data_IF_250813058047
#
_entry.id   IF_250813058047
#
_cell.length_a   1.000
_cell.length_b   1.000
_cell.length_c   1.000
_cell.angle_alpha   90.00
_cell.angle_beta   90.00
_cell.angle_gamma   90.00
#
_symmetry.space_group_name_H-M   'P 1'
#
loop_
_entity.id
_entity.type
_entity.pdbx_description
1 polymer ?
#
# COMPACT_ATOMS: atom_id res chain seq x y z
N UNK A 1 7.20 -12.24 5.55
CA UNK A 1 7.00 -13.01 4.84
C UNK A 1 8.33 -13.26 4.26
N UNK A 2 9.29 -14.58 3.81
CA UNK A 2 10.18 -14.67 2.76
C UNK A 2 9.62 -15.14 2.01
N UNK A 3 10.62 -15.58 0.66
CA UNK A 3 10.44 -15.77 -0.63
C UNK A 3 9.38 -17.24 -0.52
N UNK A 4 10.21 -18.28 -0.09
CA UNK A 4 9.44 -19.52 0.23
C UNK A 4 8.07 -19.39 0.68
N UNK A 5 7.78 -18.71 1.80
CA UNK A 5 6.64 -18.11 1.99
C UNK A 5 5.09 -17.41 0.65
N UNK A 6 5.67 -17.27 -0.63
CA UNK A 6 4.96 -17.31 -1.42
C UNK A 6 3.90 -18.22 -1.67
N UNK A 7 2.62 -18.27 -1.63
CA UNK A 7 1.49 -19.29 -1.70
C UNK A 7 1.70 -20.20 -3.15
N UNK A 8 2.21 -21.28 -3.35
CA UNK A 8 2.26 -21.73 -4.47
C UNK A 8 0.94 -22.78 -4.66
N UNK A 9 -0.12 -22.68 -3.89
CA UNK A 9 -1.03 -23.73 -3.69
C UNK A 9 -2.14 -23.51 -5.06
N UNK A 10 -3.46 -24.19 -5.61
CA UNK A 10 -4.29 -23.89 -6.20
C UNK A 10 -5.06 -22.49 -6.00
N UNK A 11 -5.45 -21.59 -6.93
CA UNK A 11 -6.29 -20.25 -6.47
C UNK A 11 -7.48 -20.65 -5.63
N UNK A 12 -8.23 -21.93 -6.16
CA UNK A 12 -9.39 -22.31 -5.18
C UNK A 12 -9.07 -22.64 -3.88
N UNK A 13 -8.04 -23.59 -3.59
CA UNK A 13 -7.20 -23.47 -2.10
C UNK A 13 -7.05 -22.49 -1.31
N UNK A 14 -6.53 -21.27 -1.91
CA UNK A 14 -5.69 -20.12 -1.74
C UNK A 14 -6.91 -19.63 -1.13
N UNK A 15 -8.07 -19.44 -1.85
CA UNK A 15 -9.34 -18.66 -1.59
C UNK A 15 -10.29 -19.19 0.23
N UNK A 16 -10.27 -20.78 -0.30
CA UNK A 16 -10.64 -21.53 0.49
C UNK A 16 -10.16 -20.76 1.70
N UNK A 17 -8.70 -21.60 2.16
CA UNK A 17 -8.00 -21.21 3.66
C UNK A 17 -7.51 -20.08 3.49
N UNK A 18 -7.94 -18.56 3.05
CA UNK A 18 -7.62 -17.43 3.54
C UNK A 18 -8.96 -16.82 3.67
N UNK A 19 -10.19 -17.20 3.13
CA UNK A 19 -11.41 -16.39 3.10
C UNK A 19 -12.57 -17.29 3.11
N UNK A 20 -12.49 -18.28 3.70
CA UNK A 20 -13.60 -19.28 4.19
C UNK A 20 -14.46 -19.77 2.78
N UNK A 21 -13.90 -19.94 1.97
CA UNK A 21 -15.12 -20.17 0.80
C UNK A 21 -15.50 -21.55 0.64
N UNK A 22 -16.55 -21.77 0.46
CA UNK A 22 -16.82 -23.00 0.54
C UNK A 22 -16.44 -24.05 -0.33
N UNK A 23 -16.50 -25.52 -0.72
CA UNK A 23 -16.03 -26.17 -1.39
C UNK A 23 -17.13 -25.97 -2.98
N UNK A 24 -17.87 -25.39 -2.78
CA UNK A 24 -19.33 -25.02 -3.58
C UNK A 24 -18.41 -23.61 -4.56
N UNK A 25 -17.80 -22.75 -3.49
CA UNK A 25 -17.57 -21.11 -3.91
C UNK A 25 -16.22 -21.17 -4.59
N UNK A 26 -16.36 -20.33 -5.86
CA UNK A 26 -15.19 -20.28 -6.60
C UNK A 26 -14.74 -18.99 -6.87
N UNK A 27 -13.28 -18.44 -6.82
CA UNK A 27 -12.90 -17.04 -6.98
C UNK A 27 -13.61 -17.13 -8.37
N UNK A 28 -13.71 -15.49 -8.25
CA UNK A 28 -14.04 -14.86 -9.76
C UNK A 28 -13.30 -14.93 -10.71
N UNK A 29 -13.58 -14.80 -11.82
CA UNK A 29 -12.24 -14.34 -12.77
C UNK A 29 -11.17 -13.16 -12.77
N UNK A 30 -12.03 -12.20 -11.86
CA UNK A 30 -11.39 -11.22 -11.70
C UNK A 30 -10.39 -11.44 -10.47
N UNK A 31 -10.82 -12.48 -9.76
CA UNK A 31 -9.72 -12.48 -8.23
C UNK A 31 -9.25 -13.71 -8.91
N UNK A 32 -8.93 -14.49 -9.73
CA UNK A 32 -7.97 -15.19 -10.60
C UNK A 32 -7.21 -14.49 -11.00
N UNK A 33 -7.41 -13.51 -11.62
CA UNK A 33 -6.57 -12.91 -12.35
C UNK A 33 -5.89 -11.81 -12.03
N UNK A 34 -6.37 -11.42 -10.64
CA UNK A 34 -5.48 -10.41 -9.77
C UNK A 34 -4.51 -11.43 -8.49
N UNK A 35 -4.39 -12.47 -8.80
CA UNK A 35 -3.63 -13.78 -8.20
C UNK A 35 -2.91 -13.79 -9.10
N UNK A 36 -3.13 -14.54 -10.49
CA UNK A 36 -2.01 -14.59 -11.60
C UNK A 36 -1.25 -13.49 -11.74
N UNK A 37 -1.49 -12.08 -11.75
CA UNK A 37 -0.49 -11.18 -12.07
C UNK A 37 0.34 -11.01 -10.50
N UNK A 38 0.14 -11.07 -9.54
CA UNK A 38 1.07 -11.12 -7.98
C UNK A 38 1.76 -12.27 -8.35
N UNK A 39 1.53 -12.99 -8.85
CA UNK A 39 2.18 -14.25 -9.09
C UNK A 39 3.30 -14.30 -9.98
N UNK A 40 2.99 -13.29 -11.57
CA UNK A 40 4.04 -12.77 -12.48
C UNK A 40 5.00 -11.34 -12.59
N UNK A 41 4.74 -11.05 -11.05
CA UNK A 41 5.50 -9.83 -11.29
C UNK A 41 6.69 -10.16 -10.52
N UNK A 42 7.61 -9.91 -11.42
CA UNK A 42 9.30 -9.66 -10.65
C UNK A 42 9.34 -8.94 -9.97
N UNK A 43 9.46 -7.68 -10.28
CA UNK A 43 9.45 -6.34 -9.32
C UNK A 43 8.12 -5.27 -8.73
N UNK A 44 8.87 -4.95 -7.18
CA UNK A 44 7.38 -4.15 -6.76
C UNK A 44 7.33 -3.39 -7.51
N UNK A 45 5.82 -3.29 -7.92
CA UNK A 45 4.67 -2.25 -8.82
C UNK A 45 3.47 -2.12 -8.04
N UNK A 46 3.17 -0.79 -9.22
CA UNK A 46 1.73 -0.60 -8.88
C UNK A 46 0.66 -1.56 -9.84
N UNK A 47 -0.16 -2.21 -8.96
CA UNK A 47 -1.31 -2.42 -9.45
C UNK A 47 -2.44 -1.92 -8.87
N UNK A 48 -3.31 -1.85 -10.29
CA UNK A 48 -4.55 -0.97 -10.26
C UNK A 48 -5.90 -1.72 -10.66
N UNK A 49 -6.89 -2.04 -9.89
CA UNK A 49 -7.65 -3.45 -10.20
C UNK A 49 -9.57 -2.41 -10.23
N UNK A 50 -9.67 -2.39 -11.55
CA UNK A 50 -11.15 -1.38 -11.43
C UNK A 50 -12.28 -3.16 -11.92
N UNK A 51 -13.17 -3.02 -11.44
CA UNK A 51 -14.48 -3.74 -11.30
C UNK A 51 -15.63 -3.27 -10.28
N UNK A 52 -16.80 -3.83 -10.85
CA UNK A 52 -18.14 -3.62 -10.02
C UNK A 52 -17.75 -3.79 -8.99
N UNK A 53 -18.59 -3.16 -7.90
CA UNK A 53 -19.08 -3.31 -6.52
C UNK A 53 -19.45 -4.89 -6.34
N UNK A 54 -18.94 -5.17 -4.78
CA UNK A 54 -19.51 -6.64 -4.95
C UNK A 54 -18.96 -7.89 -5.94
N UNK A 55 -17.63 -7.49 -6.56
CA UNK A 55 -16.99 -8.37 -7.18
C UNK A 55 -15.59 -8.90 -6.38
N UNK A 56 -15.45 -8.95 -5.09
CA UNK A 56 -14.79 -9.06 -4.34
C UNK A 56 -13.25 -8.84 -4.37
N UNK A 57 -13.33 -7.55 -5.26
CA UNK A 57 -12.51 -6.52 -5.00
C UNK A 57 -11.02 -6.57 -3.60
N UNK A 58 -11.86 -6.75 -2.37
CA UNK A 58 -11.07 -6.75 -1.17
C UNK A 58 -10.56 -7.99 -1.18
N UNK A 59 -10.70 -9.19 -1.29
CA UNK A 59 -10.26 -10.79 -1.03
C UNK A 59 -9.20 -10.94 -2.41
N UNK A 60 -9.33 -10.10 -3.42
CA UNK A 60 -8.71 -10.15 -4.64
C UNK A 60 -6.77 -9.22 -4.09
N UNK A 61 -7.43 -7.87 -3.69
CA UNK A 61 -6.45 -7.55 -2.87
C UNK A 61 -5.86 -7.74 -2.12
N UNK A 62 -6.22 -8.33 -0.94
CA UNK A 62 -5.64 -9.13 0.26
C UNK A 62 -4.63 -10.57 0.00
N UNK A 63 -4.95 -11.38 -1.06
CA UNK A 63 -4.84 -12.49 -1.58
C UNK A 63 -3.16 -11.81 -2.70
N UNK A 64 -3.34 -10.78 -3.23
CA UNK A 64 -2.65 -10.40 -4.17
C UNK A 64 -1.33 -9.77 -3.21
N UNK A 65 -1.75 -8.98 -2.07
CA UNK A 65 -0.82 -8.38 -1.54
C UNK A 65 0.21 -9.39 -0.33
N UNK A 66 -0.50 -10.17 0.00
CA UNK A 66 -0.07 -11.78 0.30
C UNK A 66 1.11 -12.05 -0.60
N UNK A 67 0.94 -12.42 -1.85
CA UNK A 67 1.96 -12.74 -2.71
C UNK A 67 3.06 -12.03 -2.77
N UNK A 68 2.45 -10.73 -3.11
CA UNK A 68 3.28 -9.13 -3.36
C UNK A 68 4.43 -9.13 -2.24
N UNK A 69 3.73 -9.35 -0.89
CA UNK A 69 4.95 -9.29 0.14
C UNK A 69 6.29 -10.27 0.50
N UNK A 70 5.38 -11.42 0.01
CA UNK A 70 6.06 -12.39 0.31
C UNK A 70 7.58 -12.72 -1.06
N UNK A 71 6.83 -12.16 -2.21
CA UNK A 71 7.79 -11.74 -3.44
C UNK A 71 8.63 -10.54 -3.11
N UNK A 72 8.71 -9.81 -2.34
CA UNK A 72 9.42 -8.55 -2.30
C UNK A 72 9.84 -8.72 -0.94
N UNK A 73 9.79 -9.56 0.51
CA UNK A 73 10.09 -9.66 1.18
C UNK A 73 9.82 -8.34 2.13
N UNK A 74 8.74 -8.06 2.23
CA UNK A 74 7.94 -6.76 3.21
C UNK A 74 7.41 -7.64 4.27
N UNK A 75 7.09 -6.86 5.44
CA UNK A 75 7.04 -7.41 6.73
C UNK A 75 5.21 -7.38 6.71
N UNK A 76 4.43 -6.95 6.05
CA UNK A 76 3.08 -6.44 6.16
C UNK A 76 2.74 -5.96 5.22
N UNK A 77 1.16 -5.61 5.54
CA UNK A 77 0.16 -5.16 4.42
C UNK A 77 -0.17 -3.60 5.39
N UNK A 78 -0.53 -2.54 4.34
CA UNK A 78 -1.24 -1.46 4.90
C UNK A 78 -2.35 -1.01 4.01
N UNK A 79 -3.47 -1.31 4.53
CA UNK A 79 -4.75 -0.84 3.93
C UNK A 79 -5.41 0.27 4.35
N UNK A 80 -5.72 1.04 3.07
CA UNK A 80 -6.17 2.28 3.13
C UNK A 80 -7.93 2.64 2.38
N UNK A 81 -8.74 3.31 3.46
CA UNK A 81 -9.79 3.49 3.11
C UNK A 81 -10.19 5.14 3.47
N UNK A 82 -11.14 5.34 2.60
CA UNK A 82 -11.99 6.64 2.54
C UNK A 82 -12.62 7.38 3.97
N UNK A 83 -13.21 6.42 4.40
CA UNK A 83 -13.76 7.10 5.57
C UNK A 83 -12.99 5.98 6.80
N UNK A 84 -13.54 6.77 8.11
CA UNK A 84 -13.27 6.02 8.98
C UNK A 84 -14.54 4.64 9.41
N UNK A 85 -15.95 4.95 8.79
CA UNK A 85 -16.75 3.70 9.38
C UNK A 85 -16.28 2.80 8.09
N UNK A 86 -15.72 2.99 6.83
CA UNK A 86 -15.47 2.07 6.28
C UNK A 86 -14.03 1.02 6.69
N UNK A 87 -13.21 1.72 7.12
CA UNK A 87 -12.41 1.62 7.92
C UNK A 87 -12.13 0.63 9.37
N UNK A 88 -13.02 1.16 9.97
CA UNK A 88 -14.07 0.29 11.39
C UNK A 88 -14.50 -1.44 10.40
N UNK A 89 -15.06 -0.99 9.76
CA UNK A 89 -15.65 -2.62 8.71
C UNK A 89 -14.17 -3.33 8.23
N UNK A 90 -13.77 -2.74 7.78
CA UNK A 90 -12.70 -3.54 7.03
C UNK A 90 -11.18 -4.32 8.24
N UNK A 91 -11.17 -3.62 9.28
CA UNK A 91 -10.42 -3.91 10.30
C UNK A 91 -10.93 -5.50 10.67
N UNK A 92 -12.25 -5.55 10.83
CA UNK A 92 -12.48 -6.94 11.20
C UNK A 92 -12.24 -8.00 10.16
N UNK A 93 -12.30 -7.44 9.06
CA UNK A 93 -12.40 -8.57 7.60
C UNK A 93 -10.69 -8.79 7.73
N UNK A 94 -9.89 -7.86 7.64
CA UNK A 94 -8.43 -7.76 7.77
C UNK A 94 -8.07 -8.88 9.04
N UNK A 95 -8.21 -8.62 9.94
CA UNK A 95 -8.02 -9.11 11.38
C UNK A 95 -8.37 -10.82 10.76
N UNK A 96 -10.09 -11.43 10.34
CA UNK A 96 -10.38 -12.63 10.09
C UNK A 96 -9.30 -13.34 9.05
N UNK A 97 -8.72 -12.56 8.17
CA UNK A 97 -8.41 -13.48 7.54
C UNK A 97 -6.33 -13.24 7.70
N UNK A 98 -5.96 -12.36 8.78
CA UNK A 98 -4.85 -12.42 9.58
C UNK A 98 -4.92 -13.76 10.17
N UNK A 99 -5.84 -14.05 10.68
CA UNK A 99 -6.06 -15.60 11.62
C UNK A 99 -5.79 -16.79 10.95
N UNK A 100 -6.06 -16.42 9.66
CA UNK A 100 -6.31 -17.50 8.83
C UNK A 100 -4.90 -17.83 7.97
N UNK A 101 -4.11 -16.97 8.15
CA UNK A 101 -2.53 -16.96 7.79
C UNK A 101 -1.76 -18.06 8.28
N UNK A 102 -1.05 -19.08 7.18
CA UNK A 102 -0.01 -19.90 7.74
C UNK A 102 0.77 -19.17 8.81
N UNK A 103 1.24 -20.55 9.88
CA UNK A 103 1.86 -20.25 11.26
C UNK A 103 2.95 -21.06 11.18
N UNK A 104 4.01 -20.15 10.80
CA UNK A 104 5.33 -20.28 10.66
C UNK A 104 6.10 -20.60 12.03
N UNK A 105 6.70 -22.21 12.60
CA UNK A 105 6.98 -21.97 13.70
C UNK A 105 8.11 -21.09 14.00
N UNK A 106 8.14 -20.50 15.22
CA UNK A 106 9.19 -19.69 15.85
C UNK A 106 8.98 -18.27 14.84
N UNK A 107 7.96 -17.90 14.30
CA UNK A 107 7.79 -16.82 14.26
C UNK A 107 6.71 -15.87 15.30
N UNK A 108 7.33 -14.58 15.02
CA UNK A 108 6.93 -13.51 16.14
C UNK A 108 5.53 -13.67 16.11
N UNK A 109 4.42 -13.00 16.99
CA UNK A 109 3.21 -12.53 16.42
C UNK A 109 2.94 -11.34 16.28
N UNK A 110 1.91 -11.15 15.31
CA UNK A 110 1.31 -10.72 13.98
C UNK A 110 1.14 -9.07 14.78
N UNK A 111 1.71 -8.22 14.82
CA UNK A 111 1.35 -7.01 15.00
C UNK A 111 0.44 -6.26 14.12
N UNK A 112 -1.26 -5.71 14.59
CA UNK A 112 -2.04 -5.16 13.93
C UNK A 112 -2.51 -3.76 14.31
N UNK A 113 -3.09 -2.93 13.69
CA UNK A 113 -2.89 -1.78 14.39
C UNK A 113 -4.15 -0.74 13.32
N UNK A 114 -5.30 -0.19 14.03
CA UNK A 114 -6.32 0.29 13.47
C UNK A 114 -5.73 2.13 13.55
N UNK A 115 -5.86 3.30 12.70
CA UNK A 115 -5.50 4.19 12.31
C UNK A 115 -6.39 5.21 12.03
N UNK A 116 -7.03 5.85 12.56
CA UNK A 116 -7.93 6.87 12.41
C UNK A 116 -8.06 7.43 13.54
N UNK A 117 -8.78 8.73 13.46
CA UNK A 117 -9.60 9.45 14.77
C UNK A 117 -9.79 9.20 15.31
N UNK A 118 -10.88 8.14 15.72
CA UNK A 118 -11.53 7.64 16.41
C UNK A 118 -11.91 5.81 16.19
N UNK A 119 -10.27 5.96 16.71
CA UNK A 119 -10.05 4.07 16.70
C UNK A 119 -10.77 3.88 17.66
N UNK A 120 -10.07 4.19 19.20
CA UNK A 120 -10.53 3.78 20.42
C UNK A 120 -12.44 3.52 20.54
N UNK A 121 -13.34 4.15 19.82
CA UNK A 121 -14.76 3.92 19.57
C UNK A 121 -14.75 2.25 18.84
N UNK A 122 -13.75 1.42 18.65
CA UNK A 122 -13.80 0.57 17.67
C UNK A 122 -13.78 -0.43 18.68
N UNK A 123 -14.84 -1.28 18.43
CA UNK A 123 -15.34 -2.70 19.78
C UNK A 123 -13.83 -3.75 19.51
N UNK A 124 -14.08 -4.09 18.54
CA UNK A 124 -12.85 -5.11 17.99
C UNK A 124 -11.65 -4.68 18.22
N UNK A 125 -10.85 -3.72 17.86
CA UNK A 125 -9.64 -3.04 17.93
C UNK A 125 -9.23 -3.33 19.27
N UNK A 126 -10.58 -2.82 20.53
CA UNK A 126 -10.05 -2.19 21.89
C UNK A 126 -10.03 -3.76 22.54
N UNK A 127 -11.01 -4.86 21.76
CA UNK A 127 -10.77 -6.48 22.56
C UNK A 127 -9.83 -6.65 22.36
N UNK A 128 -8.87 -6.72 21.01
CA UNK A 128 -7.39 -7.25 20.99
C UNK A 128 -6.78 -6.43 21.71
N UNK A 129 -6.67 -4.86 21.82
CA UNK A 129 -5.92 -4.02 22.61
C UNK A 129 -5.76 -4.59 24.27
N UNK A 130 -6.87 -4.79 24.47
CA UNK A 130 -7.42 -5.40 25.81
C UNK A 130 -6.32 -6.79 25.85
N UNK A 131 -6.59 -7.54 25.34
CA UNK A 131 -6.58 -9.13 25.42
C UNK A 131 -4.78 -9.13 25.41
N UNK A 132 -3.80 -8.48 24.37
CA UNK A 132 -2.53 -8.29 24.00
C UNK A 132 -2.17 -7.99 25.70
N UNK A 133 -2.87 -6.71 26.20
CA UNK A 133 -2.06 -5.94 27.32
C UNK A 133 -2.23 -6.67 28.66
N UNK A 134 -3.42 -7.79 28.81
CA UNK A 134 -3.58 -8.81 29.71
C UNK A 134 -2.51 -9.50 29.66
N UNK A 135 -2.49 -10.02 28.91
CA UNK A 135 -1.12 -11.30 28.85
C UNK A 135 0.49 -10.77 29.07
N UNK A 136 0.37 -9.46 28.44
CA UNK A 136 1.85 -9.16 29.04
C UNK A 136 1.87 -8.33 30.62
N UNK A 137 1.11 -8.25 30.98
CA UNK A 137 0.95 -7.94 32.49
C UNK A 137 0.79 -9.10 33.19
N UNK A 138 0.40 -10.21 33.00
CA UNK A 138 0.31 -11.78 33.45
C UNK A 138 1.15 -11.95 32.81
N UNK A 139 2.16 -12.34 32.15
CA UNK A 139 3.68 -12.59 32.17
C UNK A 139 4.42 -11.62 33.16
N UNK A 140 4.57 -10.41 33.07
CA UNK A 140 5.20 -9.54 34.66
C UNK A 140 5.09 -10.18 35.47
N UNK A 141 3.46 -10.33 36.23
CA UNK A 141 3.43 -10.95 37.19
C UNK A 141 3.90 -12.37 37.86
N UNK A 142 4.26 -13.16 37.13
CA UNK A 142 4.10 -14.19 37.58
C UNK A 142 5.83 -14.23 37.44
N UNK A 143 6.86 -13.35 37.13
CA UNK A 143 8.03 -13.18 37.31
C UNK A 143 8.41 -12.88 38.42
N UNK A 144 7.69 -12.34 39.72
CA UNK A 144 7.88 -11.82 40.37
C UNK A 144 7.71 -12.72 42.21
N UNK A 145 7.27 -14.02 41.38
CA UNK A 145 6.82 -15.10 42.69
C UNK A 145 7.83 -16.66 42.48
N UNK A 146 8.71 -16.64 41.67
CA UNK A 146 9.71 -17.71 42.13
C UNK A 146 10.75 -17.18 40.69
N UNK A 147 12.18 -17.81 41.56
CA UNK A 147 13.09 -18.12 40.82
C UNK A 147 13.55 -19.84 39.93
N UNK A 148 13.10 -20.08 38.84
CA UNK A 148 13.06 -20.91 38.29
C UNK A 148 13.18 -20.48 36.98
N UNK A 149 14.39 -21.60 36.55
CA UNK A 149 14.56 -21.63 35.24
C UNK A 149 14.52 -21.70 33.75
N UNK A 150 12.84 -21.32 33.61
CA UNK A 150 11.74 -22.31 32.56
C UNK A 150 10.88 -20.85 32.01
N UNK A 151 10.89 -19.58 32.51
CA UNK A 151 10.46 -18.68 32.01
C UNK A 151 10.84 -17.57 31.13
N UNK A 152 12.03 -17.96 30.89
CA UNK A 152 12.27 -17.32 29.46
C UNK A 152 11.29 -18.14 28.11
N UNK A 153 11.01 -19.04 28.18
CA UNK A 153 9.77 -19.92 26.82
C UNK A 153 8.30 -19.26 27.18
N UNK A 154 8.00 -19.05 28.13
CA UNK A 154 6.93 -18.63 28.51
C UNK A 154 6.25 -16.94 28.12
N UNK A 155 7.45 -16.36 27.73
CA UNK A 155 7.81 -14.82 27.33
C UNK A 155 7.62 -14.92 26.07
N UNK A 156 7.60 -16.08 25.22
CA UNK A 156 7.32 -16.06 23.65
C UNK A 156 5.74 -15.62 23.60
N UNK A 157 4.99 -14.72 22.79
CA UNK A 157 3.81 -14.76 22.35
C UNK A 157 3.47 -15.79 22.02
N UNK A 158 2.16 -16.46 22.40
CA UNK A 158 1.41 -17.39 21.62
C UNK A 158 1.81 -17.14 19.95
N UNK A 159 2.49 -18.39 19.27
CA UNK A 159 3.03 -18.25 17.95
C UNK A 159 1.80 -18.29 17.31
N UNK A 160 0.20 -18.22 17.13
CA UNK A 160 -0.75 -18.14 16.60
C UNK A 160 -1.50 -17.00 17.13
N UNK A 161 -1.16 -15.64 18.04
CA UNK A 161 -1.64 -14.86 17.65
C UNK A 161 -1.68 -13.43 17.46
N UNK A 162 -2.95 -12.54 16.73
CA UNK A 162 -3.37 -11.02 16.10
C UNK A 162 -2.62 -10.28 17.77
N UNK A 163 -1.68 -9.70 18.12
CA UNK A 163 -1.81 -8.66 18.97
C UNK A 163 -1.39 -7.03 18.55
N UNK A 164 -2.04 -6.86 19.39
CA UNK A 164 -1.85 -4.51 19.90
C UNK A 164 -0.95 -4.49 20.51
N UNK A 165 0.21 -4.19 19.71
CA UNK A 165 2.17 -3.81 21.06
C UNK A 165 1.34 -2.77 21.86
N UNK A 166 1.33 -3.29 22.85
CA UNK A 166 1.20 -1.40 23.54
C UNK A 166 2.33 -0.67 23.54
N UNK A 167 3.81 -0.63 23.18
CA UNK A 167 4.39 -0.16 22.70
C UNK A 167 4.37 0.73 21.48
N UNK A 168 3.16 0.28 20.46
CA UNK A 168 3.22 0.43 19.33
C UNK A 168 1.57 1.45 19.15
N UNK A 169 0.69 1.46 20.38
CA UNK A 169 -0.25 2.10 21.01
C UNK A 169 -0.50 3.60 20.94
N UNK A 170 1.07 4.22 20.21
CA UNK A 170 0.53 5.78 20.05
C UNK A 170 0.98 6.17 18.83
N UNK A 171 -0.39 7.02 18.35
CA UNK A 171 -0.73 7.66 17.00
C UNK A 171 0.38 7.79 16.03
N UNK A 172 1.84 7.94 16.53
CA UNK A 172 2.79 8.20 15.71
C UNK A 172 3.42 6.54 15.27
N UNK A 173 2.93 5.71 16.59
CA UNK A 173 3.74 4.56 16.09
C UNK A 173 3.25 3.19 15.86
N UNK A 174 2.06 3.81 15.65
CA UNK A 174 0.76 2.59 15.46
C UNK A 174 1.23 1.94 13.78
N UNK A 175 1.58 3.17 13.04
CA UNK A 175 1.89 2.90 11.80
C UNK A 175 3.05 1.68 11.18
N UNK A 176 3.62 1.30 12.74
CA UNK A 176 5.07 0.55 12.46
C UNK A 176 4.56 -0.82 12.56
N UNK A 177 3.60 -0.94 13.20
CA UNK A 177 2.96 -2.45 13.18
C UNK A 177 2.77 -3.24 11.98
N UNK A 178 2.43 -4.52 11.65
CA UNK A 178 2.99 -5.00 10.45
C UNK A 178 1.68 -5.05 9.80
N UNK A 179 0.74 -4.91 10.49
CA UNK A 179 -0.77 -5.01 9.53
C UNK A 179 -1.05 -3.45 10.26
N UNK A 180 -1.69 -2.72 9.19
CA UNK A 180 -2.33 -1.61 9.47
C UNK A 180 -3.39 -1.41 8.63
N UNK A 181 -4.83 -0.93 9.01
CA UNK A 181 -5.88 -0.57 8.38
C UNK A 181 -5.64 1.14 9.17
N UNK A 182 -6.62 1.92 7.89
CA UNK A 182 -6.41 3.21 8.22
C UNK A 182 -7.16 4.02 7.33
N UNK A 183 -7.31 5.63 7.74
CA UNK A 183 -7.82 5.99 6.64
C UNK A 183 -6.99 6.64 5.58
N UNK A 184 -7.31 6.85 4.69
CA UNK A 184 -6.43 6.88 3.43
C UNK A 184 -5.80 8.56 3.77
N UNK A 185 -5.86 9.29 4.72
CA UNK A 185 -5.49 10.66 5.02
C UNK A 185 -3.64 10.20 5.69
N UNK A 186 -3.84 8.92 6.57
CA UNK A 186 -2.72 8.69 6.98
C UNK A 186 -1.99 7.65 5.68
N UNK A 187 -1.71 7.69 4.70
CA UNK A 187 -1.06 7.58 4.01
C UNK A 187 -0.69 8.63 2.88
N UNK A 188 -1.59 9.20 2.86
CA UNK A 188 -1.73 10.78 1.55
C UNK A 188 -0.68 11.59 2.87
N UNK A 189 -0.74 11.34 3.96
CA UNK A 189 0.33 12.44 4.50
C UNK A 189 1.92 12.21 4.57
N UNK A 190 2.27 10.46 4.33
CA UNK A 190 3.53 10.67 4.00
C UNK A 190 3.98 11.03 2.59
N UNK A 191 3.18 12.04 1.64
CA UNK A 191 3.57 12.89 0.66
C UNK A 191 4.35 14.42 1.37
N UNK A 192 3.61 14.29 2.57
CA UNK A 192 3.18 16.02 3.02
C UNK A 192 4.52 16.35 3.65
N UNK A 193 5.41 17.60 3.77
CA UNK A 193 6.68 17.85 4.46
C UNK A 193 5.83 18.46 6.42
N UNK A 194 5.99 17.07 6.81
CA UNK A 194 5.59 17.27 8.32
C UNK A 194 6.76 16.85 9.26
N UNK A 195 6.10 17.43 10.77
CA UNK A 195 6.63 16.51 11.58
C UNK A 195 6.85 14.96 11.53
N UNK A 196 7.77 13.96 11.79
CA UNK A 196 7.80 12.39 11.86
C UNK A 196 7.45 11.90 10.60
N UNK A 197 8.16 12.93 9.12
CA UNK A 197 7.44 12.31 8.10
C UNK A 197 8.17 11.07 7.39
N UNK A 198 9.44 11.16 8.28
CA UNK A 198 10.64 9.91 8.10
C UNK A 198 10.01 8.92 8.48
N UNK A 199 9.53 8.59 10.22
CA UNK A 199 8.89 7.32 10.36
C UNK A 199 7.75 6.71 9.45
N UNK A 200 6.96 7.81 8.88
CA UNK A 200 5.50 7.28 8.36
C UNK A 200 6.32 6.53 7.01
N UNK A 201 7.01 7.29 6.26
CA UNK A 201 7.79 6.58 5.26
C UNK A 201 8.32 5.07 5.48
N UNK A 202 9.04 4.98 6.36
CA UNK A 202 9.96 4.20 7.05
C UNK A 202 8.30 2.93 7.01
N UNK A 203 7.63 3.47 7.76
CA UNK A 203 6.14 2.45 8.13
C UNK A 203 5.44 1.84 7.27
N UNK A 204 5.40 2.94 5.69
CA UNK A 204 4.98 2.54 4.89
C UNK A 204 6.19 1.44 3.81
N UNK A 205 7.35 1.64 3.82
CA UNK A 205 8.42 1.13 3.44
C UNK A 205 8.27 -0.22 3.47
N UNK A 206 7.91 -0.67 4.69
CA UNK A 206 8.15 -2.57 5.16
C UNK A 206 6.57 -3.25 4.68
N UNK A 207 5.94 -2.14 4.03
CA UNK A 207 4.95 -2.88 3.65
C UNK A 207 4.28 -3.22 2.40
N UNK A 208 3.29 -3.96 1.70
CA UNK A 208 2.51 -3.73 0.54
C UNK A 208 1.30 -2.72 1.07
N UNK A 209 1.13 -1.66 0.20
CA UNK A 209 0.47 -0.95 0.96
C UNK A 209 -1.18 -0.94 -0.21
N UNK A 210 -2.60 -1.29 0.07
CA UNK A 210 -3.27 -0.96 -0.63
C UNK A 210 -4.31 0.21 -0.41
N UNK A 211 -5.17 0.31 -1.21
CA UNK A 211 -5.85 1.68 -1.51
C UNK A 211 -6.83 1.53 -1.70
N UNK A 212 -8.15 1.69 -1.40
CA UNK A 212 -10.02 1.31 -1.74
C UNK A 212 -10.16 2.36 -2.07
N UNK A 213 -11.35 2.51 -3.10
CA UNK A 213 -11.66 3.47 -3.65
C UNK A 213 -11.65 5.15 -4.20
N UNK A 214 -10.19 4.57 -4.97
CA UNK A 214 -9.06 6.10 -5.49
C UNK A 214 -10.34 6.62 -5.98
N UNK A 215 -11.26 6.16 -6.86
CA UNK A 215 -11.95 7.09 -7.34
C UNK A 215 -13.02 8.08 -7.22
N UNK A 216 -13.20 7.52 -5.49
CA UNK A 216 -14.02 8.85 -4.68
C UNK A 216 -12.64 9.63 -4.24
N UNK A 217 -11.88 10.58 -4.77
CA UNK A 217 -10.82 11.06 -4.64
C UNK A 217 -11.05 12.25 -5.35
N UNK A 218 -11.41 13.35 -4.68
CA UNK A 218 -11.37 14.57 -5.49
C UNK A 218 -10.27 15.67 -6.22
N UNK A 219 -10.00 16.09 -7.23
CA UNK A 219 -8.69 16.48 -7.71
C UNK A 219 -7.58 17.49 -6.44
N UNK A 220 -7.74 17.48 -5.66
CA UNK A 220 -7.00 17.95 -4.22
C UNK A 220 -6.25 16.46 -3.81
N UNK A 221 -7.56 15.42 -3.16
CA UNK A 221 -6.99 14.64 -2.56
C UNK A 221 -5.69 13.42 -3.77
N UNK A 222 -6.30 13.78 -5.32
CA UNK A 222 -5.21 13.10 -6.18
C UNK A 222 -4.02 13.56 -6.39
N UNK A 223 -3.87 14.96 -6.31
CA UNK A 223 -2.58 15.42 -6.48
C UNK A 223 -1.92 15.07 -5.29
N UNK A 224 -2.09 14.68 -3.88
CA UNK A 224 -1.30 14.49 -2.85
C UNK A 224 -1.00 12.29 -3.12
N UNK A 225 -2.10 12.05 -3.86
CA UNK A 225 -2.45 10.29 -3.76
C UNK A 225 -1.10 10.05 -5.19
N UNK A 226 -1.33 11.31 -5.92
CA UNK A 226 -0.23 10.93 -7.63
C UNK A 226 1.72 11.36 -6.73
N UNK A 227 1.48 12.14 -5.66
CA UNK A 227 2.62 12.29 -5.03
C UNK A 227 2.87 11.20 -3.90
N UNK A 228 2.38 10.55 -3.28
CA UNK A 228 2.50 9.35 -2.88
C UNK A 228 3.03 8.33 -3.06
N UNK A 229 2.29 8.38 -4.43
CA UNK A 229 2.86 6.95 -5.58
C UNK A 229 4.41 7.31 -6.07
N UNK A 230 4.61 8.27 -6.00
CA UNK A 230 5.93 8.86 -6.76
C UNK A 230 7.35 8.46 -5.64
N UNK A 231 6.64 8.31 -4.10
CA UNK A 231 7.44 8.63 -3.21
C UNK A 231 7.78 6.82 -2.95
N UNK A 232 6.01 6.27 -3.36
CA UNK A 232 6.03 4.45 -3.10
C UNK A 232 6.89 3.67 -3.98
N UNK A 233 7.16 4.60 -5.17
CA UNK A 233 7.43 4.11 -6.58
C UNK A 233 9.14 3.98 -6.02
N UNK A 234 9.87 5.16 -5.55
CA UNK A 234 11.48 5.62 -5.42
C UNK A 234 11.43 4.72 -3.85
N UNK A 235 10.95 4.47 -3.06
CA UNK A 235 10.82 3.07 -2.41
C UNK A 235 10.54 2.13 -2.59
N UNK A 236 10.45 1.78 -3.29
CA UNK A 236 10.68 0.16 -4.39
C UNK A 236 9.05 -0.55 -3.57
N UNK A 237 8.46 0.20 -3.17
CA UNK A 237 6.94 -0.37 -2.06
C UNK A 237 6.08 -1.14 -2.71
N UNK A 238 5.55 -2.40 -2.98
CA UNK A 238 4.23 -2.67 -3.80
C UNK A 238 3.04 -1.81 -3.38
N UNK A 239 2.10 -1.09 -4.55
CA UNK A 239 0.86 -0.59 -4.20
C UNK A 239 -0.10 -1.67 -5.25
N UNK A 240 -1.20 -1.56 -4.54
CA UNK A 240 -2.69 -2.44 -4.99
C UNK A 240 -3.21 -1.28 -4.92
N UNK A 241 -4.43 -0.43 -6.23
CA UNK A 241 -4.94 0.04 -5.95
C UNK A 241 -6.71 -0.40 -6.46
N UNK A 242 -7.96 -0.47 -5.58
CA UNK A 242 -8.65 -0.54 -6.20
C UNK A 242 -9.84 0.52 -6.77
N UNK A 243 -10.51 0.30 -6.73
CA UNK A 243 -12.05 1.08 -8.18
C UNK A 243 -12.80 0.85 -8.71
N UNK A 244 -13.89 1.32 -8.21
CA UNK A 244 -15.32 0.18 -9.07
C UNK A 244 -15.01 1.01 -10.44
N UNK A 245 -14.34 2.48 -10.90
CA UNK A 245 -14.51 2.87 -12.22
C UNK A 245 -13.27 4.03 -11.98
N UNK A 246 -12.36 3.55 -12.89
CA UNK A 246 -11.10 4.70 -13.42
C UNK A 246 -11.50 5.07 -14.68
N UNK A 247 -11.16 6.25 -14.62
CA UNK A 247 -11.25 7.69 -15.94
C UNK A 247 -9.38 6.77 -16.64
N UNK A 248 -9.32 6.74 -17.67
CA UNK A 248 -8.26 5.96 -18.53
C UNK A 248 -7.21 6.95 -18.17
N UNK A 249 -7.52 8.25 -18.51
CA UNK A 249 -6.29 9.41 -17.59
C UNK A 249 -6.00 9.54 -16.85
N UNK A 250 -6.49 9.08 -15.42
CA UNK A 250 -6.43 8.73 -13.98
C UNK A 250 -5.49 7.90 -14.02
N UNK A 251 -5.70 6.99 -14.75
CA UNK A 251 -4.82 5.51 -14.11
C UNK A 251 -3.62 5.58 -15.04
N UNK A 252 -3.76 6.10 -16.07
CA UNK A 252 -2.49 6.63 -16.86
C UNK A 252 -1.17 7.40 -16.03
N UNK A 253 -2.16 8.76 -15.14
CA UNK A 253 -0.96 9.40 -14.16
C UNK A 253 -0.94 8.65 -13.03
N UNK A 254 -2.10 7.97 -12.40
CA UNK A 254 -1.39 7.25 -11.25
C UNK A 254 0.14 6.05 -11.71
N UNK A 255 -0.03 5.56 -12.75
CA UNK A 255 1.21 4.98 -13.26
C UNK A 255 2.58 5.32 -13.53
N UNK A 256 2.22 6.63 -14.09
CA UNK A 256 3.13 8.01 -14.45
C UNK A 256 4.19 8.02 -13.08
N UNK A 257 2.94 8.27 -12.46
CA UNK A 257 3.77 9.04 -11.09
C UNK A 257 4.23 8.19 -9.92
N UNK A 258 3.90 6.77 -9.98
CA UNK A 258 4.72 5.36 -9.50
C UNK A 258 6.26 5.38 -10.00
N UNK A 259 6.08 5.55 -11.42
CA UNK A 259 7.24 5.27 -12.53
C UNK A 259 8.27 6.02 -12.04
N UNK A 260 7.70 7.63 -12.45
CA UNK A 260 8.44 8.59 -12.17
C UNK A 260 9.57 8.50 -10.86
N UNK A 261 9.03 7.77 -9.49
CA UNK A 261 9.64 7.36 -8.48
C UNK A 261 10.44 6.72 -8.58
N UNK A 262 10.10 5.34 -9.35
CA UNK A 262 11.30 4.40 -9.39
C UNK A 262 12.28 5.05 -10.15
N UNK A 263 11.95 5.51 -11.21
CA UNK A 263 13.24 6.49 -11.93
C UNK A 263 13.90 7.23 -11.22
N UNK A 264 13.19 8.08 -10.67
CA UNK A 264 14.27 9.20 -9.67
C UNK A 264 15.57 8.36 -8.93
N UNK A 265 15.46 7.36 -8.02
CA UNK A 265 15.89 6.34 -7.20
C UNK A 265 17.82 6.42 -8.25
N UNK A 266 17.48 5.78 -9.49
CA UNK A 266 18.32 5.23 -10.30
C UNK A 266 19.10 6.92 -11.59
N UNK A 267 18.60 7.91 -11.07
CA UNK A 267 19.59 8.79 -11.76
C UNK A 267 20.42 8.91 -10.88
N UNK A 268 21.84 9.19 -11.63
CA UNK A 268 23.24 9.59 -11.13
C UNK A 268 22.78 10.76 -10.37
N UNK A 269 23.48 10.64 -9.13
CA UNK A 269 23.34 11.68 -8.01
C UNK A 269 24.33 12.99 -8.88
N UNK A 270 23.87 13.69 -9.46
CA UNK A 270 24.83 14.92 -9.82
C UNK A 270 25.42 15.07 -8.30
N UNK A 271 26.82 15.10 -8.15
CA UNK A 271 26.96 15.84 -6.78
C UNK A 271 26.96 17.34 -6.87
N UNK A 272 26.14 17.81 -6.09
CA UNK A 272 26.08 19.27 -6.23
C UNK A 272 28.01 19.96 -6.33
N UNK A 273 27.73 20.21 -7.53
CA UNK A 273 28.64 21.52 -7.45
C UNK A 273 29.04 22.79 -6.10
N UNK A 274 29.36 22.72 -5.55
CA UNK A 274 30.27 23.29 -4.73
C UNK A 274 30.41 24.56 -5.16
N UNK A 275 29.93 26.00 -5.61
CA UNK A 275 29.89 27.01 -5.83
C UNK A 275 30.61 27.40 -4.70
N UNK A 276 31.74 27.91 -4.71
CA UNK A 276 32.56 28.33 -3.69
C UNK A 276 31.99 30.11 -3.95
N UNK A 277 31.62 30.58 -3.19
CA UNK A 277 31.29 31.99 -2.98
C UNK A 277 32.12 32.81 -3.14
N UNK A 278 32.27 33.72 -4.06
CA UNK A 278 32.89 34.33 -4.68
C UNK A 278 33.62 35.33 -3.44
N UNK A 279 35.14 35.52 -3.22
CA UNK A 279 35.86 36.41 -2.56
C UNK A 279 35.60 37.32 -2.55
N UNK A 280 34.81 38.40 -1.66
CA UNK A 280 34.32 39.47 -1.49
C UNK A 280 36.25 40.26 -1.66
N UNK A 281 36.34 40.72 -2.74
CA UNK A 281 37.01 42.10 -2.95
C UNK A 281 36.78 43.35 -2.67
N UNK A 282 36.65 44.20 -1.61
CA UNK A 282 36.66 45.29 -1.26
C UNK A 282 37.46 46.20 -2.18
N UNK A 283 36.30 47.39 -2.52
CA UNK A 283 37.00 48.35 -3.32
C UNK A 283 35.89 48.81 -4.23
N UNK A 284 35.26 49.67 -3.41
CA UNK A 284 34.69 51.04 -3.77
C UNK A 284 34.17 51.32 -5.69
N UNK A 285 32.60 52.16 -5.20
CA UNK A 285 31.81 53.03 -6.01
C UNK A 285 31.40 52.35 -6.72
N UNK A 286 29.70 52.57 -7.00
CA UNK A 286 28.63 52.69 -7.87
C UNK A 286 28.94 53.87 -9.03
N UNK A 287 28.03 53.92 -10.11
CA UNK A 287 26.90 53.88 -10.17
C UNK A 287 26.09 53.12 -11.30
N UNK A 288 24.73 53.20 -10.83
CA UNK A 288 23.34 53.40 -11.37
C UNK A 288 23.60 52.53 -13.27
N UNK A 289 23.22 52.22 -13.83
CA UNK A 289 21.99 52.55 -14.78
C UNK A 289 21.27 51.20 -15.16
N UNK A 290 19.70 51.42 -15.59
CA UNK A 290 18.50 50.67 -15.70
C UNK A 290 18.97 50.21 -17.62
N UNK A 291 18.83 49.21 -17.77
CA UNK A 291 18.01 48.34 -18.98
C UNK A 291 17.33 47.26 -18.76
N UNK A 292 16.12 47.19 -18.77
CA UNK A 292 15.22 47.09 -19.82
C UNK A 292 15.11 44.98 -19.91
N UNK A 293 14.75 44.11 -20.07
CA UNK A 293 13.99 43.03 -20.59
C UNK A 293 14.82 42.21 -21.51
N UNK A 294 14.52 41.09 -21.09
CA UNK A 294 14.54 40.08 -22.70
C UNK A 294 13.73 38.88 -21.68
N UNK A 295 12.86 38.58 -22.08
CA UNK A 295 11.61 37.61 -22.01
C UNK A 295 12.55 36.16 -22.05
N UNK A 296 12.76 35.08 -21.50
CA UNK A 296 12.96 33.87 -22.19
C UNK A 296 11.78 32.76 -22.56
N UNK A 297 11.83 33.15 -24.02
CA UNK A 297 10.98 32.10 -24.26
C UNK A 297 10.89 30.59 -24.35
N UNK A 298 9.62 30.14 -23.43
CA UNK A 298 9.73 28.83 -23.15
C UNK A 298 8.93 28.14 -24.52
N UNK A 299 10.03 27.42 -25.61
CA UNK A 299 9.93 26.51 -26.44
C UNK A 299 9.54 25.14 -26.26
N UNK A 300 7.77 25.65 -26.71
CA UNK A 300 7.27 24.25 -26.72
C UNK A 300 7.87 23.35 -27.98
N UNK A 301 8.39 21.97 -27.79
CA UNK A 301 8.44 21.31 -28.66
C UNK A 301 8.35 19.72 -28.16
N UNK A 302 7.83 19.20 -28.87
CA UNK A 302 7.59 17.66 -29.36
C UNK A 302 5.94 17.32 -28.81
N UNK A 303 5.06 17.26 -29.67
CA UNK A 303 3.77 16.11 -29.86
C UNK A 303 4.26 14.83 -29.63
N UNK A 304 3.85 13.74 -29.42
CA UNK A 304 4.42 12.41 -29.31
C UNK A 304 3.60 11.78 -30.19
N UNK A 305 4.16 11.04 -30.88
CA UNK A 305 4.52 10.21 -31.63
C UNK A 305 3.00 9.13 -31.58
N UNK A 306 2.12 9.23 -33.22
CA UNK A 306 0.98 7.93 -33.10
C UNK A 306 1.73 6.66 -32.75
N UNK A 307 1.27 5.87 -31.62
CA UNK A 307 1.55 4.81 -31.55
C UNK A 307 -0.37 4.03 -31.48
N UNK A 308 -0.29 3.04 -32.51
CA UNK A 308 -1.01 1.62 -32.73
C UNK A 308 -1.94 1.95 -31.95
N UNK A 309 -3.30 1.37 -33.10
CA UNK A 309 -4.86 1.01 -32.78
C UNK A 309 -4.65 -0.07 -31.89
N UNK A 310 -3.93 -0.78 -31.43
CA UNK A 310 -4.69 -1.85 -30.34
C UNK A 310 -4.47 -1.47 -29.22
N UNK A 311 -3.96 -0.33 -28.65
CA UNK A 311 -4.10 0.01 -27.19
C UNK A 311 -5.69 1.04 -26.97
N UNK A 312 -6.38 1.06 -27.92
CA UNK A 312 -7.52 2.17 -28.08
C UNK A 312 -8.58 1.12 -27.58
N UNK A 313 -8.31 -0.04 -27.58
CA UNK A 313 -9.54 -1.25 -27.30
C UNK A 313 -9.47 -1.34 -25.78
N UNK A 314 -8.17 -1.56 -25.14
CA UNK A 314 -7.87 -1.70 -23.67
C UNK A 314 -8.13 -0.79 -23.10
N UNK A 315 -8.19 0.14 -23.50
CA UNK A 315 -8.12 1.45 -22.37
C UNK A 315 -10.02 1.46 -21.76
N UNK A 316 -11.02 0.94 -22.63
CA UNK A 316 -12.59 0.73 -22.24
C UNK A 316 -12.66 -0.48 -21.75
N UNK A 317 -11.86 -1.26 -21.84
CA UNK A 317 -12.23 -3.09 -21.38
C UNK A 317 -12.52 -2.96 -19.78
N UNK A 318 -13.28 -3.07 -19.45
CA UNK A 318 -14.11 -3.80 -17.62
C UNK A 318 -14.41 -5.12 -17.49
N UNK A 319 -14.45 -6.08 -16.58
CA UNK A 319 -13.05 -4.91 -15.67
C UNK A 319 -12.09 -5.04 -15.93
N UNK A 320 -10.73 -4.79 -15.88
CA UNK A 320 -9.92 -4.11 -15.96
C UNK A 320 -8.56 -4.38 -14.61
N UNK A 321 -8.02 -4.57 -14.78
CA UNK A 321 -6.68 -4.86 -14.03
C UNK A 321 -5.08 -4.35 -14.80
N UNK A 322 -4.65 -3.21 -14.46
CA UNK A 322 -3.48 -2.86 -15.02
C UNK A 322 -2.23 -2.76 -14.22
N UNK A 323 -0.96 -3.17 -14.42
CA UNK A 323 -0.23 -3.36 -13.81
C UNK A 323 1.61 -2.99 -14.20
N UNK A 324 2.16 -2.50 -13.16
CA UNK A 324 3.60 -2.12 -13.96
C UNK A 324 4.47 -3.40 -13.55
N UNK A 325 5.21 -3.58 -14.95
CA UNK A 325 6.31 -4.83 -14.75
C UNK A 325 7.55 -4.55 -15.32
N UNK A 326 8.22 -3.68 -13.73
CA UNK A 326 9.28 -3.00 -14.07
C UNK A 326 8.97 -1.68 -14.31
N UNK A 327 10.17 -0.61 -14.76
CA UNK A 327 10.71 0.58 -14.92
C UNK A 327 9.51 0.98 -15.81
N UNK A 328 9.52 0.60 -17.11
CA UNK A 328 8.44 1.29 -18.02
C UNK A 328 7.37 0.53 -18.62
N UNK A 329 7.26 -0.50 -18.51
CA UNK A 329 6.51 -1.67 -19.10
C UNK A 329 4.98 -1.39 -18.36
N UNK A 330 3.89 -1.18 -18.79
CA UNK A 330 2.58 -1.17 -18.11
C UNK A 330 1.83 -2.45 -18.89
N UNK A 331 1.37 -3.39 -18.08
CA UNK A 331 0.45 -4.41 -18.88
C UNK A 331 -1.01 -4.02 -18.28
N UNK A 332 -2.12 -4.81 -19.16
CA UNK A 332 -3.19 -5.07 -18.85
C UNK A 332 -3.85 -6.54 -19.04
N UNK A 333 -5.14 -6.67 -18.31
CA UNK A 333 -5.41 -8.06 -18.11
C UNK A 333 -6.75 -7.42 -18.11
N UNK A 334 -7.69 -8.23 -19.27
CA UNK A 334 -9.31 -8.01 -18.83
C UNK A 334 -9.94 -9.36 -18.44
N UNK A 335 -10.13 -9.42 -17.53
CA UNK A 335 -10.63 -10.65 -16.58
C UNK A 335 -11.84 -10.76 -17.49
N UNK A 336 -12.65 -11.82 -17.62
CA UNK A 336 -13.74 -12.40 -18.17
C UNK A 336 -14.91 -12.20 -17.63
N UNK A 337 -16.38 -11.51 -17.99
CA UNK A 337 -17.45 -10.68 -16.63
C UNK A 337 -17.65 -12.02 -16.35
N UNK A 338 -18.21 -11.36 -14.64
CA UNK A 338 -18.54 -12.64 -13.88
C UNK A 338 -19.51 -13.36 -14.00
N UNK A 339 -20.52 -12.64 -15.02
CA UNK A 339 -21.91 -13.28 -15.38
C UNK A 339 -22.98 -12.50 -14.69
N UNK A 340 -22.67 -12.45 -13.90
CA UNK A 340 -24.14 -11.42 -12.85
C UNK A 340 -24.50 -10.12 -13.55
N UNK A 341 -25.82 -10.31 -14.15
CA UNK A 341 -26.90 -9.19 -14.45
C UNK A 341 -27.27 -8.67 -13.34
N UNK A 342 -27.04 -7.51 -12.92
CA UNK A 342 -27.94 -6.71 -11.84
C UNK A 342 -29.01 -5.93 -12.50
N UNK A 343 -30.60 -6.81 -12.62
CA UNK A 343 -31.65 -5.95 -12.97
C UNK A 343 -32.01 -4.57 -11.91
N UNK A 344 -31.20 -3.97 -12.75
CA UNK A 344 -31.96 -2.13 -11.82
C UNK A 344 -33.07 -1.71 -12.56
N UNK A 345 -34.58 -2.85 -11.47
CA UNK A 345 -35.59 -2.10 -11.61
C UNK A 345 -35.97 -0.29 -11.44
N UNK A 346 -35.90 0.40 -12.55
CA UNK A 346 -35.88 1.88 -12.39
C UNK A 346 -37.47 1.88 -11.89
#
# INVERSE_FOLDING_TARGET
WHEDAVPNVPIDDLYRNRFGFSESMRPRPMQRAAVEVARSVEKPGLMIIEAPMGEGKTEAALAAAEILAARTGRGGICVALPTMATTDAMFGRVHRWLERLPHEDGADARSMFLAHGKAHLNEEFQGLARSSGRWVMGAMGEDLREGGSSTRDKLRNPPDSVVVSQWMQGRKKGMLANFVVCTVDQVLMGALEMKHLCLRQLALANKVVVIDECHAYDSYMRCYLNRVLEWLGAMGVPVVLLSATLPAQQRREMLASYQRGQCAVEAPVEKPVRRRPPRRRSGMTAPTEVSSGEEAQVSNGAAPSQESGDCAQEESAYPLITYTNGKKEVCSVVPEPSGRSSEVSI
#
